data_IF_164451109210
#
_entry.id   IF_164451109210
#
_cell.length_a   1.000
_cell.length_b   1.000
_cell.length_c   1.000
_cell.angle_alpha   90.00
_cell.angle_beta   90.00
_cell.angle_gamma   90.00
#
_symmetry.space_group_name_H-M   'P 1'
#
loop_
_entity.id
_entity.type
_entity.pdbx_description
1 polymer ?
#
# COMPACT_ATOMS: atom_id res chain seq x y z
N UNK A 1 68.56 -47.28 21.57
CA UNK A 1 68.41 -47.47 20.74
C UNK A 1 66.67 -47.50 20.37
N UNK A 2 66.14 -46.68 20.11
CA UNK A 2 64.87 -46.45 19.57
C UNK A 2 63.39 -46.97 20.36
N UNK A 3 62.67 -45.45 21.11
CA UNK A 3 61.54 -45.86 21.54
C UNK A 3 60.74 -46.05 20.57
N UNK A 4 59.37 -47.12 20.62
CA UNK A 4 58.43 -46.58 19.67
C UNK A 4 57.32 -46.72 20.16
N UNK A 5 56.64 -45.43 20.09
CA UNK A 5 55.34 -44.69 20.49
C UNK A 5 54.46 -45.46 19.93
N UNK A 6 53.48 -45.91 20.81
CA UNK A 6 51.79 -46.30 20.62
C UNK A 6 50.56 -45.48 20.76
N UNK A 7 49.84 -44.38 19.63
CA UNK A 7 49.28 -43.55 20.14
C UNK A 7 47.64 -44.13 21.10
N UNK A 8 47.39 -42.60 21.57
CA UNK A 8 45.55 -43.20 22.38
C UNK A 8 45.20 -42.48 21.38
N UNK A 9 43.95 -43.65 20.95
CA UNK A 9 42.62 -42.58 20.12
C UNK A 9 41.75 -42.12 21.18
N UNK A 10 41.64 -40.89 20.75
CA UNK A 10 40.46 -40.02 21.42
C UNK A 10 39.42 -39.88 20.33
N UNK A 11 38.70 -40.63 20.72
CA UNK A 11 37.19 -40.08 19.92
C UNK A 11 36.55 -38.79 20.60
N UNK A 12 36.93 -37.97 19.34
CA UNK A 12 35.90 -37.01 19.33
C UNK A 12 34.41 -36.69 19.38
N UNK A 13 33.73 -36.70 19.57
CA UNK A 13 32.44 -36.09 19.19
C UNK A 13 32.15 -34.89 18.57
N UNK A 14 31.88 -34.94 17.64
CA UNK A 14 31.83 -33.87 16.94
C UNK A 14 30.52 -32.92 16.82
N UNK A 15 30.33 -31.48 17.19
CA UNK A 15 28.56 -30.95 17.38
C UNK A 15 28.11 -30.90 15.43
N UNK A 16 27.17 -31.71 15.72
CA UNK A 16 26.16 -31.59 14.47
C UNK A 16 25.96 -29.86 14.46
N UNK A 17 26.59 -29.00 13.78
CA UNK A 17 26.14 -27.71 13.58
C UNK A 17 25.19 -27.69 12.43
N UNK A 18 23.60 -28.59 13.01
CA UNK A 18 22.67 -28.03 12.15
C UNK A 18 22.96 -26.75 11.72
N UNK A 19 23.47 -26.20 10.32
CA UNK A 19 22.83 -24.83 9.51
C UNK A 19 21.40 -24.75 9.75
N UNK A 20 20.84 -24.15 9.99
CA UNK A 20 19.55 -23.74 10.20
C UNK A 20 19.04 -23.06 8.20
N UNK A 21 18.89 -23.70 7.73
CA UNK A 21 18.37 -23.73 6.14
C UNK A 21 17.60 -22.13 6.62
N UNK A 22 18.76 -20.67 5.95
CA UNK A 22 18.04 -19.52 5.87
C UNK A 22 15.89 -19.87 5.01
N UNK A 23 15.87 -18.61 5.01
CA UNK A 23 14.47 -18.40 4.28
C UNK A 23 14.31 -19.30 2.98
N UNK A 24 13.23 -19.73 2.29
CA UNK A 24 13.35 -20.21 0.62
C UNK A 24 12.46 -19.18 0.05
N UNK A 25 12.70 -19.09 -1.19
CA UNK A 25 11.66 -18.14 -1.97
C UNK A 25 11.42 -18.93 -2.75
N UNK A 26 10.16 -18.57 -3.37
CA UNK A 26 9.70 -19.01 -4.70
C UNK A 26 9.20 -17.91 -5.51
N UNK A 27 9.57 -17.57 -6.70
CA UNK A 27 9.33 -16.52 -7.09
C UNK A 27 8.67 -16.24 -8.68
N UNK A 28 7.41 -15.60 -8.64
CA UNK A 28 6.33 -15.17 -10.21
C UNK A 28 6.79 -13.98 -10.77
N UNK A 29 6.62 -13.96 -12.04
CA UNK A 29 5.78 -12.89 -12.34
C UNK A 29 4.19 -13.63 -12.68
N UNK A 30 3.20 -12.29 -12.38
CA UNK A 30 2.14 -12.56 -12.59
C UNK A 30 1.62 -12.60 -14.16
N UNK A 31 0.70 -13.52 -14.76
CA UNK A 31 0.67 -13.31 -15.84
C UNK A 31 -1.20 -13.13 -16.54
N UNK A 32 -1.32 -12.44 -17.16
CA UNK A 32 -3.27 -12.28 -17.45
C UNK A 32 -3.58 -13.39 -18.51
N UNK A 33 -3.46 -14.30 -18.42
CA UNK A 33 -3.95 -15.25 -19.34
C UNK A 33 -4.83 -15.50 -20.57
N UNK A 34 -6.37 -14.49 -20.03
CA UNK A 34 -7.63 -13.74 -21.01
C UNK A 34 -7.09 -12.52 -22.02
N UNK A 35 -5.87 -12.03 -21.52
CA UNK A 35 -5.43 -11.25 -22.32
C UNK A 35 -5.69 -9.89 -21.76
N UNK A 36 -5.94 -9.44 -20.10
CA UNK A 36 -6.82 -8.54 -19.77
C UNK A 36 -5.66 -7.18 -19.89
N UNK A 37 -6.43 -6.36 -20.14
CA UNK A 37 -5.47 -5.06 -20.18
C UNK A 37 -6.88 -3.75 -20.30
N UNK A 38 -6.24 -2.87 -19.93
CA UNK A 38 -7.24 -2.09 -19.60
C UNK A 38 -7.28 -0.71 -21.02
N UNK A 39 -8.65 -0.93 -21.01
CA UNK A 39 -8.75 -0.22 -22.88
C UNK A 39 -8.39 0.89 -22.85
N UNK A 40 -7.61 1.45 -23.92
CA UNK A 40 -6.77 2.97 -24.23
C UNK A 40 -6.61 3.62 -25.52
N UNK A 41 -7.14 4.44 -25.73
CA UNK A 41 -7.33 4.85 -27.12
C UNK A 41 -6.96 6.77 -27.10
N UNK A 42 -6.47 7.07 -26.13
CA UNK A 42 -5.77 7.81 -25.95
C UNK A 42 -4.90 8.03 -27.00
N UNK A 43 -4.09 9.84 -26.27
CA UNK A 43 -3.22 10.07 -27.23
C UNK A 43 -1.39 8.97 -27.56
N UNK A 44 -1.27 8.59 -26.48
CA UNK A 44 -0.22 7.93 -26.42
C UNK A 44 -0.98 6.45 -26.62
N UNK A 45 -1.86 5.91 -27.25
CA UNK A 45 -2.23 4.30 -27.52
C UNK A 45 -1.04 3.24 -28.03
N UNK A 46 -0.31 4.12 -29.02
CA UNK A 46 0.35 4.09 -30.33
C UNK A 46 1.77 3.25 -29.15
N UNK A 47 1.99 3.92 -28.39
CA UNK A 47 2.63 3.18 -27.21
C UNK A 47 2.42 1.89 -26.65
N UNK A 48 1.31 1.67 -26.41
CA UNK A 48 0.30 0.35 -25.87
C UNK A 48 -0.72 -0.41 -26.63
N UNK A 49 -0.17 -0.82 -27.56
CA UNK A 49 -0.85 -1.59 -28.87
C UNK A 49 -1.78 -2.70 -28.69
N UNK A 50 -1.36 -3.11 -27.07
CA UNK A 50 -2.48 -3.93 -26.69
C UNK A 50 -3.36 -3.29 -25.27
N UNK A 51 -3.85 -1.99 -25.36
CA UNK A 51 -4.14 -1.62 -24.33
C UNK A 51 -3.32 -1.45 -22.77
N UNK A 52 -3.46 -0.73 -21.95
CA UNK A 52 -2.66 -0.58 -21.28
C UNK A 52 -2.36 -1.75 -19.80
N UNK A 53 -1.27 -1.86 -19.28
CA UNK A 53 -1.39 -2.85 -18.56
C UNK A 53 -2.28 -2.96 -17.18
N UNK A 54 -2.46 -3.91 -16.40
CA UNK A 54 -3.37 -4.24 -15.54
C UNK A 54 -2.82 -3.90 -14.04
N UNK A 55 -2.20 -3.10 -13.42
CA UNK A 55 -2.18 -3.07 -12.06
C UNK A 55 -2.72 -3.70 -10.49
N UNK A 56 -2.05 -4.87 -10.82
CA UNK A 56 -2.94 -5.79 -9.21
C UNK A 56 -1.82 -5.68 -8.37
N UNK A 57 -2.32 -5.89 -7.30
CA UNK A 57 -1.18 -6.11 -6.05
C UNK A 57 -1.10 -5.09 -4.71
N UNK A 58 -2.10 -4.24 -5.15
CA UNK A 58 -2.77 -3.06 -3.83
C UNK A 58 -3.27 -3.67 -2.81
N UNK A 59 -3.09 -5.06 -2.56
CA UNK A 59 -3.47 -5.92 -1.19
C UNK A 59 -3.43 -7.53 -1.70
N UNK A 60 -3.40 -8.08 -0.78
CA UNK A 60 -3.06 -9.55 -0.95
C UNK A 60 -3.98 -10.63 0.14
N UNK A 61 -5.02 -10.96 -0.46
CA UNK A 61 -5.27 -12.12 0.86
C UNK A 61 -5.46 -13.48 0.40
N UNK A 62 -5.07 -14.18 1.21
CA UNK A 62 -4.92 -16.01 0.81
C UNK A 62 -6.29 -16.56 0.98
N UNK A 63 -7.41 -16.95 -0.03
CA UNK A 63 -8.51 -17.27 0.05
C UNK A 63 -8.28 -18.96 0.24
N UNK A 64 -7.49 -19.90 -0.28
CA UNK A 64 -6.85 -21.13 0.22
C UNK A 64 -6.61 -21.87 -0.79
N UNK A 65 -6.68 -22.91 -0.52
CA UNK A 65 -6.04 -24.23 -1.94
C UNK A 65 -7.10 -24.92 -2.83
N UNK A 66 -7.10 -24.97 -4.37
CA UNK A 66 -7.91 -25.52 -5.09
C UNK A 66 -6.70 -26.76 -5.65
N UNK A 67 -6.91 -28.24 -5.04
CA UNK A 67 -5.55 -29.02 -5.15
C UNK A 67 -4.61 -28.68 -4.77
N UNK A 68 -3.46 -28.64 -5.49
CA UNK A 68 -2.31 -28.29 -4.97
C UNK A 68 -2.13 -26.49 -4.96
N UNK A 69 -3.22 -25.79 -5.81
CA UNK A 69 -2.55 -24.50 -6.18
C UNK A 69 -3.36 -23.75 -5.07
N UNK A 70 -2.14 -22.22 -4.86
CA UNK A 70 -3.05 -21.69 -3.82
C UNK A 70 -3.78 -20.35 -4.77
N UNK A 71 -4.83 -19.95 -4.21
CA UNK A 71 -6.10 -18.99 -4.51
C UNK A 71 -5.87 -17.76 -3.43
N UNK A 72 -5.28 -16.61 -4.14
CA UNK A 72 -5.46 -15.53 -3.59
C UNK A 72 -6.58 -14.57 -3.96
N UNK A 73 -7.04 -13.73 -3.44
CA UNK A 73 -7.95 -12.94 -3.91
C UNK A 73 -7.07 -11.22 -3.92
N UNK A 74 -6.67 -10.26 -4.69
CA UNK A 74 -6.25 -8.90 -4.82
C UNK A 74 -7.20 -7.98 -5.41
N UNK A 75 -6.35 -6.38 -5.08
CA UNK A 75 -7.15 -5.57 -6.18
C UNK A 75 -6.38 -4.99 -6.35
N UNK A 76 -6.83 -3.96 -7.13
CA UNK A 76 -5.94 -2.90 -8.61
C UNK A 76 -6.16 -1.15 -7.10
N UNK A 77 -5.40 -0.25 -7.36
CA UNK A 77 -5.21 1.00 -7.07
C UNK A 77 -6.07 2.02 -8.26
N UNK A 78 -6.22 2.90 -8.16
CA UNK A 78 -7.30 4.22 -8.77
C UNK A 78 -7.29 3.99 -9.91
N UNK A 79 -6.01 3.44 -10.51
CA UNK A 79 -6.15 3.14 -12.52
C UNK A 79 -4.54 3.58 -13.09
N UNK A 80 -4.70 3.51 -14.21
CA UNK A 80 -3.32 3.85 -14.81
C UNK A 80 -3.25 5.47 -15.28
N UNK A 81 -2.20 6.11 -14.13
CA UNK A 81 -2.06 7.40 -13.69
C UNK A 81 -0.57 7.24 -13.86
N UNK A 82 -0.40 8.85 -13.94
CA UNK A 82 1.09 8.91 -14.42
C UNK A 82 1.64 10.75 -13.60
N UNK A 83 2.81 10.87 -13.13
CA UNK A 83 2.91 12.11 -12.63
C UNK A 83 3.05 13.16 -14.10
N UNK A 84 2.56 14.19 -13.46
CA UNK A 84 1.80 15.62 -14.53
C UNK A 84 2.52 16.79 -14.03
N UNK A 85 2.48 17.66 -15.17
CA UNK A 85 3.25 19.27 -14.74
C UNK A 85 2.53 20.29 -13.96
N UNK A 86 2.45 20.34 -13.02
CA UNK A 86 1.71 21.40 -11.92
C UNK A 86 1.02 22.13 -12.96
N UNK A 87 -0.89 22.47 -12.09
CA UNK A 87 -1.82 23.30 -12.65
C UNK A 87 -1.59 24.14 -11.63
N UNK A 88 -1.52 25.16 -12.36
CA UNK A 88 -1.53 27.02 -11.10
C UNK A 88 -0.73 26.52 -10.00
N UNK A 89 -0.20 25.85 -9.98
CA UNK A 89 1.13 25.23 -8.74
C UNK A 89 0.70 24.22 -7.79
N UNK A 90 -0.31 23.77 -8.22
CA UNK A 90 -0.80 22.66 -7.47
C UNK A 90 -0.46 21.38 -8.23
N UNK A 91 -0.32 20.02 -7.47
CA UNK A 91 -0.15 18.51 -7.96
C UNK A 91 -0.95 18.69 -8.62
N UNK A 92 -0.82 17.48 -9.87
CA UNK A 92 -1.14 17.11 -10.60
C UNK A 92 -1.19 15.56 -10.95
N UNK A 93 -2.21 14.74 -11.76
CA UNK A 93 -1.83 13.54 -12.31
C UNK A 93 -2.37 13.10 -13.56
N UNK A 94 -2.11 13.06 -14.24
CA UNK A 94 -2.96 12.29 -15.49
C UNK A 94 -3.23 11.35 -15.65
N UNK A 95 -4.65 11.00 -15.39
CA UNK A 95 -5.02 9.44 -15.72
C UNK A 95 -5.50 8.89 -16.95
N UNK A 96 -4.64 7.88 -17.02
CA UNK A 96 -5.01 7.66 -19.09
C UNK A 96 -6.46 6.90 -19.52
N UNK A 97 -6.56 6.45 -18.38
CA UNK A 97 -8.40 6.37 -18.41
C UNK A 97 -9.04 6.64 -17.39
N UNK A 98 -9.74 7.42 -17.28
CA UNK A 98 -10.54 7.80 -16.09
C UNK A 98 -12.01 7.35 -16.05
N UNK A 99 -12.14 7.10 -17.02
CA UNK A 99 -13.43 5.78 -16.92
C UNK A 99 -13.31 4.46 -16.34
N UNK A 100 -11.99 3.95 -15.50
CA UNK A 100 -11.57 2.64 -14.91
C UNK A 100 -12.11 2.89 -13.36
N UNK A 101 -13.06 1.56 -13.27
CA UNK A 101 -13.52 1.63 -11.89
C UNK A 101 -12.02 -0.02 -11.83
N UNK A 102 -12.05 0.55 -10.39
CA UNK A 102 -10.74 -0.39 -9.88
C UNK A 102 -11.80 -2.08 -9.45
N UNK A 103 -10.71 -2.85 -9.46
CA UNK A 103 -11.32 -4.54 -9.98
C UNK A 103 -10.76 -4.95 -8.69
N UNK A 104 -11.99 -6.12 -8.26
CA UNK A 104 -10.92 -7.07 -7.39
C UNK A 104 -10.53 -8.66 -8.65
N UNK A 105 -9.85 -9.09 -8.28
CA UNK A 105 -9.34 -10.02 -9.48
C UNK A 105 -8.91 -11.44 -8.31
N UNK A 106 -8.53 -12.64 -8.46
CA UNK A 106 -7.63 -13.86 -8.15
C UNK A 106 -6.69 -13.90 -8.68
N UNK A 107 -5.40 -14.82 -8.10
CA UNK A 107 -4.14 -14.63 -7.96
C UNK A 107 -4.56 -16.45 -7.97
N UNK A 108 -4.46 -17.34 -8.84
CA UNK A 108 -3.98 -18.56 -8.94
C UNK A 108 -2.65 -18.84 -9.23
N UNK A 109 -1.94 -19.44 -8.13
CA UNK A 109 -0.47 -19.94 -7.85
C UNK A 109 -0.80 -20.82 -8.16
N UNK A 110 0.33 -21.74 -9.28
CA UNK A 110 0.55 -23.21 -9.26
C UNK A 110 1.63 -23.52 -9.11
N UNK A 111 2.58 -24.66 -9.15
CA UNK A 111 3.84 -25.08 -8.99
C UNK A 111 4.91 -24.25 -10.11
N UNK A 112 4.13 -23.73 -10.84
CA UNK A 112 4.77 -23.28 -12.27
C UNK A 112 4.85 -22.00 -12.75
N UNK A 113 3.48 -21.41 -11.69
CA UNK A 113 3.02 -19.73 -12.61
C UNK A 113 1.94 -19.04 -11.56
N UNK A 114 2.26 -17.80 -11.63
CA UNK A 114 0.72 -17.16 -11.26
C UNK A 114 0.00 -16.80 -12.35
N UNK A 115 -1.30 -16.55 -11.88
CA UNK A 115 -2.54 -16.35 -12.93
C UNK A 115 -3.09 -15.52 -12.29
N UNK A 116 -3.40 -14.02 -13.29
CA UNK A 116 -4.40 -13.10 -12.78
C UNK A 116 -5.96 -13.19 -13.09
N UNK A 117 -6.91 -14.36 -12.86
CA UNK A 117 -8.14 -14.15 -13.43
C UNK A 117 -9.67 -13.45 -12.48
N UNK A 118 -10.29 -13.60 -13.06
CA UNK A 118 -11.92 -13.27 -12.72
C UNK A 118 -11.57 -11.65 -12.02
N UNK A 119 -11.88 -10.64 -13.50
CA UNK A 119 -12.05 -9.26 -12.53
C UNK A 119 -13.34 -9.21 -12.69
N UNK A 120 -12.78 -8.27 -11.75
CA UNK A 120 -14.87 -7.97 -10.96
C UNK A 120 -14.58 -6.53 -10.78
N UNK A 121 -14.87 -5.64 -11.17
CA UNK A 121 -15.09 -4.34 -11.01
C UNK A 121 -16.10 -3.68 -10.04
N UNK A 122 -15.48 -3.00 -9.28
CA UNK A 122 -16.43 -2.23 -7.93
C UNK A 122 -17.11 -1.53 -8.37
N UNK A 123 -18.49 -1.43 -8.39
CA UNK A 123 -19.61 -0.84 -8.33
C UNK A 123 -20.49 -0.63 -7.32
N UNK A 124 -21.38 0.38 -7.17
CA UNK A 124 -22.70 0.49 -6.57
C UNK A 124 -24.29 0.13 -7.50
N UNK A 125 -25.44 1.18 -6.79
CA UNK A 125 -26.52 0.89 -7.52
C UNK A 125 -26.66 2.04 -8.73
N UNK A 126 -25.63 3.05 -8.83
CA UNK A 126 -25.09 4.01 -9.75
C UNK A 126 -24.37 3.95 -11.07
N UNK A 127 -23.45 2.27 -10.75
CA UNK A 127 -22.71 1.67 -11.54
C UNK A 127 -21.39 1.94 -10.84
N UNK A 128 -20.49 1.55 -12.49
CA UNK A 128 -18.96 1.60 -11.66
C UNK A 128 -18.55 2.72 -10.75
N UNK A 129 -17.68 2.08 -9.81
CA UNK A 129 -16.80 3.25 -9.38
C UNK A 129 -15.62 4.22 -10.59
N UNK A 130 -14.76 4.76 -9.88
CA UNK A 130 -13.74 5.54 -10.56
C UNK A 130 -12.64 5.63 -9.94
N UNK A 131 -11.66 5.89 -10.19
CA UNK A 131 -10.16 6.62 -9.30
C UNK A 131 -10.04 7.53 -9.30
N UNK A 132 -10.93 8.80 -10.05
CA UNK A 132 -10.42 10.05 -9.50
C UNK A 132 -10.66 10.61 -8.84
N UNK A 133 -10.06 11.86 -8.16
CA UNK A 133 -9.91 11.80 -6.59
C UNK A 133 -11.19 12.79 -6.50
N UNK A 134 -11.63 12.76 -5.30
CA UNK A 134 -12.32 13.49 -4.29
C UNK A 134 -12.74 14.74 -4.60
N UNK A 135 -14.21 15.60 -4.85
CA UNK A 135 -14.09 17.37 -4.47
C UNK A 135 -12.88 18.10 -3.61
N UNK A 136 -12.36 18.93 -3.67
CA UNK A 136 -11.41 19.52 -3.14
C UNK A 136 -12.03 19.91 -1.35
N UNK A 137 -13.24 20.09 -1.27
CA UNK A 137 -13.86 20.46 -0.10
C UNK A 137 -14.49 18.87 0.90
N UNK A 138 -13.78 17.74 0.68
CA UNK A 138 -14.31 17.01 1.28
C UNK A 138 -13.10 16.30 1.76
N UNK A 139 -13.65 15.53 2.66
CA UNK A 139 -12.83 14.74 3.22
C UNK A 139 -12.13 13.55 2.51
N UNK A 140 -10.82 13.31 2.27
CA UNK A 140 -10.17 12.69 1.70
C UNK A 140 -9.53 12.89 0.03
N UNK A 141 -9.94 14.11 0.26
CA UNK A 141 -9.39 15.03 -1.26
C UNK A 141 -7.92 14.82 -1.02
N UNK A 142 -7.08 14.54 -2.23
CA UNK A 142 -5.79 14.63 -2.53
C UNK A 142 -5.60 15.70 -2.79
N UNK A 143 -6.23 17.27 -3.25
CA UNK A 143 -6.20 18.05 -3.87
C UNK A 143 -5.44 18.50 -4.90
N UNK A 144 -5.05 17.10 -5.60
CA UNK A 144 -4.31 17.21 -7.02
C UNK A 144 -5.85 17.77 -7.74
N UNK A 145 -4.77 17.82 -9.07
CA UNK A 145 -5.79 18.13 -10.66
C UNK A 145 -5.51 17.02 -11.28
N UNK A 146 -6.75 16.62 -11.68
CA UNK A 146 -6.65 15.27 -12.28
C UNK A 146 -6.33 15.42 -13.64
N UNK A 147 -5.81 15.14 -14.47
CA UNK A 147 -5.35 15.71 -15.96
C UNK A 147 -6.00 14.37 -17.14
N UNK A 148 -6.72 14.59 -18.32
CA UNK A 148 -6.23 13.53 -19.09
C UNK A 148 -4.61 13.43 -19.99
N UNK A 149 -4.67 12.53 -20.99
CA UNK A 149 -3.55 12.55 -21.23
C UNK A 149 -3.24 13.51 -22.47
N UNK A 150 -4.40 14.17 -22.97
CA UNK A 150 -3.73 15.65 -23.62
C UNK A 150 -3.94 16.51 -22.72
N UNK A 151 -3.16 16.54 -20.89
CA UNK A 151 -2.99 17.59 -20.07
C UNK A 151 -4.45 18.11 -19.73
N UNK A 152 -5.56 17.79 -20.21
CA UNK A 152 -6.91 18.67 -20.26
C UNK A 152 -6.93 18.51 -18.33
N UNK A 153 -8.03 19.23 -17.79
CA UNK A 153 -8.57 18.71 -16.27
C UNK A 153 -9.97 17.98 -17.23
N UNK A 154 -9.90 17.26 -15.85
CA UNK A 154 -10.99 16.13 -15.66
C UNK A 154 -12.14 16.51 -14.42
N UNK A 155 -12.85 16.03 -14.27
CA UNK A 155 -13.75 16.29 -13.47
C UNK A 155 -13.65 15.52 -12.13
N UNK A 156 -13.21 16.11 -10.88
CA UNK A 156 -13.29 15.07 -9.40
C UNK A 156 -14.69 14.29 -9.27
N UNK A 157 -14.58 13.27 -8.68
CA UNK A 157 -15.84 12.15 -8.78
C UNK A 157 -15.94 12.39 -6.47
N UNK A 158 -17.35 12.13 -6.24
CA UNK A 158 -17.54 11.69 -4.63
C UNK A 158 -17.70 9.92 -4.84
N UNK A 159 -17.71 9.52 -6.00
CA UNK A 159 -17.28 7.78 -6.30
C UNK A 159 -15.98 7.61 -6.24
N UNK A 160 -15.10 8.64 -6.03
CA UNK A 160 -13.79 8.14 -6.46
C UNK A 160 -13.03 7.34 -5.11
N UNK A 161 -12.62 5.86 -5.29
CA UNK A 161 -12.04 5.36 -4.59
C UNK A 161 -10.38 5.08 -5.32
N UNK A 162 -9.25 4.51 -4.31
CA UNK A 162 -8.08 4.44 -4.78
C UNK A 162 -7.95 3.12 -3.79
N UNK A 163 -8.43 1.98 -4.11
CA UNK A 163 -8.43 1.40 -3.26
C UNK A 163 -7.04 0.27 -2.65
N UNK A 164 -7.17 -0.45 -1.73
CA UNK A 164 -6.40 -0.70 -1.33
C UNK A 164 -6.33 -1.86 -0.45
N UNK A 165 -5.65 -2.71 -0.17
CA UNK A 165 -5.44 -3.81 1.14
C UNK A 165 -6.92 -5.17 0.40
N UNK A 166 -7.03 -5.98 1.24
CA UNK A 166 -8.31 -6.73 1.25
C UNK A 166 -8.18 -7.52 2.18
N UNK A 167 -9.14 -8.36 2.69
CA UNK A 167 -9.65 -9.05 3.98
C UNK A 167 -11.13 -9.79 3.26
N UNK A 168 -11.18 -10.97 3.97
CA UNK A 168 -12.61 -11.59 3.91
C UNK A 168 -13.35 -10.76 4.99
N UNK A 169 -14.71 -10.77 4.93
CA UNK A 169 -15.73 -10.34 5.98
C UNK A 169 -16.45 -11.55 6.93
N UNK A 170 -15.90 -12.89 6.39
CA UNK A 170 -16.40 -13.96 6.99
C UNK A 170 -17.97 -14.46 6.70
N UNK A 171 -18.73 -13.71 5.88
CA UNK A 171 -19.71 -14.00 4.94
C UNK A 171 -19.57 -14.08 3.24
N UNK A 172 -18.50 -14.56 2.86
CA UNK A 172 -18.31 -14.62 1.46
C UNK A 172 -18.33 -13.27 0.79
N UNK A 173 -18.27 -12.12 1.55
CA UNK A 173 -17.51 -10.77 1.10
C UNK A 173 -16.63 -10.68 1.09
N UNK A 174 -16.05 -9.03 1.66
CA UNK A 174 -14.44 -8.73 1.50
C UNK A 174 -14.81 -7.14 2.22
N UNK A 175 -13.66 -6.72 2.85
CA UNK A 175 -13.16 -5.37 3.62
C UNK A 175 -12.33 -5.14 2.59
N UNK A 176 -12.29 -3.97 2.17
CA UNK A 176 -10.91 -3.35 1.27
C UNK A 176 -11.13 -2.36 2.21
N UNK A 177 -10.13 -1.64 1.90
CA UNK A 177 -9.71 -0.12 2.19
C UNK A 177 -9.47 0.84 1.39
N UNK A 178 -8.78 1.85 1.15
CA UNK A 178 -8.73 2.83 0.04
C UNK A 178 -8.13 4.76 1.10
N UNK A 179 -6.57 4.07 0.22
CA UNK A 179 -5.58 5.68 0.16
C UNK A 179 -6.50 6.98 0.22
N UNK A 180 -7.77 7.57 -0.54
CA UNK A 180 -8.37 9.06 -0.60
C UNK A 180 -8.63 9.16 0.95
N UNK A 181 -9.61 8.41 1.48
CA UNK A 181 -10.35 8.64 2.51
C UNK A 181 -10.08 9.63 3.78
N UNK A 182 -9.34 8.43 4.91
CA UNK A 182 -8.90 6.90 4.76
C UNK A 182 -10.53 6.51 4.67
N UNK A 183 -10.62 5.28 4.20
CA UNK A 183 -12.28 4.34 4.13
C UNK A 183 -11.98 2.85 4.08
N UNK A 184 -12.87 2.24 4.68
CA UNK A 184 -12.95 0.79 4.87
C UNK A 184 -14.44 0.67 3.93
N UNK A 185 -14.43 -0.34 2.90
CA UNK A 185 -15.05 -0.42 2.08
C UNK A 185 -15.84 -2.07 2.75
N UNK A 186 -16.65 -2.00 2.35
CA UNK A 186 -17.80 -3.24 2.65
C UNK A 186 -17.95 -3.63 1.18
N UNK A 187 -17.62 -5.51 0.27
CA UNK A 187 -17.97 -5.60 -0.91
C UNK A 187 -18.66 -6.94 -0.90
N UNK A 188 -19.69 -7.35 -1.36
CA UNK A 188 -19.83 -8.72 -1.69
C UNK A 188 -18.92 -9.66 -3.04
N UNK A 189 -18.67 -10.66 -2.97
CA UNK A 189 -18.38 -11.34 -3.87
C UNK A 189 -17.70 -10.58 -5.40
N UNK A 190 -18.99 -9.97 -5.84
CA UNK A 190 -18.91 -9.42 -7.12
C UNK A 190 -17.70 -8.03 -7.41
N UNK A 191 -17.96 -7.82 -6.43
CA UNK A 191 -17.47 -6.52 -6.49
C UNK A 191 -18.40 -5.64 -5.82
N UNK A 192 -19.81 -5.66 -5.71
CA UNK A 192 -20.55 -4.86 -5.07
C UNK A 192 -20.26 -3.81 -3.69
N UNK A 193 -20.27 -2.75 -3.83
CA UNK A 193 -20.31 -2.18 -2.71
C UNK A 193 -21.49 -1.91 -1.46
N UNK A 194 -21.63 -2.95 -0.57
CA UNK A 194 -22.59 -3.03 0.20
C UNK A 194 -22.49 -1.33 1.41
N UNK A 195 -21.37 -1.12 2.02
CA UNK A 195 -21.53 -0.10 2.95
C UNK A 195 -20.19 0.42 2.73
N UNK A 196 -19.93 1.82 3.15
CA UNK A 196 -18.52 2.93 3.61
C UNK A 196 -18.65 3.25 4.33
N UNK A 197 -17.51 3.28 5.43
CA UNK A 197 -17.05 4.08 6.56
C UNK A 197 -15.67 5.15 6.51
N UNK A 198 -16.00 6.12 6.99
CA UNK A 198 -14.64 7.15 6.80
C UNK A 198 -14.68 8.22 7.78
N UNK A 199 -13.66 8.63 7.93
CA UNK A 199 -13.96 10.11 9.43
C UNK A 199 -15.09 10.64 9.33
N UNK A 200 -15.91 10.39 10.47
CA UNK A 200 -17.39 11.25 10.96
C UNK A 200 -16.82 12.54 10.65
N UNK A 201 -17.21 13.26 10.11
CA UNK A 201 -17.24 15.10 9.75
C UNK A 201 -17.47 16.30 11.45
N UNK A 202 -16.76 16.67 11.00
CA UNK A 202 -17.01 17.94 12.33
C UNK A 202 -17.37 18.97 11.46
N UNK A 203 -18.21 19.94 12.36
CA UNK A 203 -18.26 20.92 11.60
C UNK A 203 -18.88 21.19 10.07
N UNK A 204 -18.41 22.00 9.54
CA UNK A 204 -18.56 22.22 8.23
C UNK A 204 -17.84 21.11 7.14
N UNK A 205 -17.27 20.18 7.79
CA UNK A 205 -16.65 18.92 7.06
C UNK A 205 -17.59 18.47 5.82
N UNK A 206 -17.20 18.12 4.94
CA UNK A 206 -18.37 17.53 4.31
C UNK A 206 -16.72 15.82 3.77
N UNK A 207 -18.21 14.84 3.42
CA UNK A 207 -17.47 13.52 3.56
C UNK A 207 -18.43 12.49 2.42
N UNK A 208 -17.97 11.58 1.97
CA UNK A 208 -18.96 10.73 1.37
C UNK A 208 -18.89 9.32 2.29
N UNK A 209 -18.32 9.27 3.62
CA UNK A 209 -18.59 8.35 4.58
C UNK A 209 -18.02 8.72 5.75
N UNK A 210 -18.51 8.10 6.85
CA UNK A 210 -19.05 8.26 8.30
C UNK A 210 -18.64 7.14 9.42
N UNK A 211 -18.03 6.99 10.44
CA UNK A 211 -18.25 6.17 11.38
C UNK A 211 -16.74 5.60 11.84
N UNK A 212 -15.94 6.42 11.19
CA UNK A 212 -14.58 6.10 11.91
C UNK A 212 -14.02 7.03 12.62
N UNK A 213 -13.07 7.16 13.48
CA UNK A 213 -12.64 8.62 14.15
C UNK A 213 -12.26 9.86 13.12
N UNK A 214 -12.69 11.40 13.39
CA UNK A 214 -12.05 12.14 12.67
C UNK A 214 -10.63 12.35 12.39
N UNK A 215 -10.09 12.27 13.77
CA UNK A 215 -8.59 12.24 13.34
C UNK A 215 -7.88 11.84 12.19
N UNK A 216 -8.32 10.52 11.84
CA UNK A 216 -7.36 10.51 10.74
C UNK A 216 -7.91 10.69 9.53
N UNK A 217 -8.68 12.03 8.81
CA UNK A 217 -8.88 12.80 8.19
C UNK A 217 -7.30 13.56 7.90
N UNK A 218 -6.43 13.52 8.63
CA UNK A 218 -5.49 14.27 9.12
C UNK A 218 -3.78 13.51 8.36
N UNK A 219 -4.44 12.64 7.30
CA UNK A 219 -3.60 11.80 6.48
C UNK A 219 -2.99 12.64 6.13
N UNK A 220 -1.69 12.11 4.96
CA UNK A 220 -1.09 12.36 3.94
C UNK A 220 -2.25 12.78 2.58
N UNK A 221 -2.40 13.46 1.21
CA UNK A 221 -3.02 13.20 0.61
C UNK A 221 -2.04 12.01 -0.03
N UNK A 222 -2.82 11.37 -0.60
CA UNK A 222 -2.83 9.78 -1.38
C UNK A 222 -1.54 8.71 -0.36
N UNK A 223 -1.77 8.78 0.78
CA UNK A 223 -1.52 7.95 2.31
C UNK A 223 -2.74 8.05 3.15
N UNK A 224 -3.69 7.58 2.54
CA UNK A 224 -4.67 6.94 3.89
C UNK A 224 -4.81 5.38 4.45
N UNK A 225 -5.54 4.40 4.30
CA UNK A 225 -5.43 3.35 4.90
C UNK A 225 -4.76 2.70 3.45
N UNK A 226 -3.44 1.66 3.93
CA UNK A 226 -3.13 0.88 3.15
C UNK A 226 -3.47 -0.65 3.07
N UNK A 227 -2.98 -1.07 4.22
CA UNK A 227 -3.43 -2.59 4.83
C UNK A 227 -4.50 -2.90 5.65
N UNK A 228 -5.53 -3.96 5.50
CA UNK A 228 -6.19 -4.00 6.52
C UNK A 228 -6.18 -5.87 6.92
N UNK A 229 -6.49 -6.24 7.59
CA UNK A 229 -6.73 -7.51 8.21
C UNK A 229 -7.87 -7.85 9.03
N UNK A 230 -8.66 -8.74 8.97
CA UNK A 230 -9.49 -8.98 9.90
C UNK A 230 -8.91 -10.26 10.95
N UNK A 231 -9.23 -9.55 12.30
CA UNK A 231 -8.60 -10.69 13.19
C UNK A 231 -9.81 -11.96 13.36
N UNK A 232 -9.04 -13.01 14.27
CA UNK A 232 -10.09 -13.99 14.17
C UNK A 232 -11.32 -13.44 15.15
N UNK A 233 -11.57 -12.52 15.97
CA UNK A 233 -12.57 -12.14 16.98
C UNK A 233 -13.83 -10.93 15.82
N UNK A 234 -13.38 -10.85 14.69
CA UNK A 234 -14.08 -10.16 13.57
C UNK A 234 -13.54 -8.88 13.58
N UNK A 235 -13.07 -8.35 14.33
CA UNK A 235 -12.37 -6.95 14.13
C UNK A 235 -11.62 -6.49 12.99
N UNK A 236 -12.01 -5.49 12.47
CA UNK A 236 -11.00 -4.86 11.34
C UNK A 236 -10.33 -3.72 11.31
N UNK A 237 -8.78 -4.59 11.89
CA UNK A 237 -7.60 -3.60 11.90
C UNK A 237 -7.16 -2.86 10.24
N UNK A 238 -7.22 -1.72 10.37
CA UNK A 238 -6.17 -0.77 8.94
C UNK A 238 -5.38 -0.01 9.46
N UNK A 239 -4.04 -0.01 8.60
CA UNK A 239 -3.27 0.90 9.09
C UNK A 239 -3.33 2.10 8.34
N UNK A 240 -2.77 3.25 8.47
CA UNK A 240 -2.99 4.14 8.28
C UNK A 240 -1.35 4.14 7.53
N UNK A 241 -0.79 4.52 6.07
CA UNK A 241 0.02 4.13 5.33
C UNK A 241 1.54 5.49 5.62
N UNK A 242 0.87 6.36 6.25
CA UNK A 242 2.12 7.27 7.08
C UNK A 242 1.51 8.16 8.19
N UNK A 243 2.80 8.70 9.01
CA UNK A 243 2.25 9.62 10.02
C UNK A 243 1.45 10.51 9.40
N UNK A 244 0.67 10.78 10.84
CA UNK A 244 -0.85 11.75 10.26
C UNK A 244 0.22 13.92 10.14
N UNK A 245 -0.57 13.83 9.23
CA UNK A 245 -0.15 15.64 9.31
C UNK A 245 -1.27 16.77 9.85
N UNK A 246 -0.93 16.48 11.20
CA UNK A 246 -2.01 17.29 12.12
C UNK A 246 -2.03 19.17 11.76
N UNK A 247 -2.35 19.91 11.07
CA UNK A 247 -2.32 21.14 11.22
C UNK A 247 -0.77 21.39 10.16
N UNK A 248 0.07 20.47 9.48
CA UNK A 248 0.90 20.52 8.63
C UNK A 248 1.79 20.43 9.55
N UNK A 249 2.05 20.26 10.83
CA UNK A 249 3.12 19.74 11.70
C UNK A 249 3.60 18.78 12.06
N UNK A 250 3.33 17.60 11.81
CA UNK A 250 3.19 16.10 13.00
C UNK A 250 3.81 15.65 12.13
N UNK A 251 3.65 15.35 10.79
CA UNK A 251 4.22 13.95 9.17
C UNK A 251 5.96 13.91 9.46
N UNK A 252 6.65 15.02 9.96
CA UNK A 252 7.97 14.31 9.62
C UNK A 252 8.82 14.20 11.19
N UNK A 253 7.96 14.38 12.50
CA UNK A 253 8.65 13.92 13.66
C UNK A 253 7.53 12.63 14.72
N UNK A 254 6.67 12.71 14.01
CA UNK A 254 5.62 11.83 14.74
C UNK A 254 6.35 10.62 15.10
N UNK A 255 6.09 10.13 16.38
CA UNK A 255 7.16 8.95 16.82
C UNK A 255 6.02 7.53 16.23
N UNK A 256 5.16 7.36 15.40
CA UNK A 256 4.00 6.88 15.27
C UNK A 256 3.22 6.67 13.89
N UNK A 257 2.93 5.78 13.76
CA UNK A 257 1.51 6.08 12.52
C UNK A 257 0.17 5.40 13.31
N UNK A 258 -0.93 5.71 12.81
CA UNK A 258 -2.51 4.77 13.33
C UNK A 258 -2.67 3.51 12.67
N UNK A 259 -2.95 2.27 13.89
CA UNK A 259 -3.50 1.46 13.47
C UNK A 259 -5.03 1.49 14.09
N UNK A 260 -5.98 2.01 13.07
CA UNK A 260 -7.52 1.92 13.47
C UNK A 260 -8.25 0.06 14.28
N UNK A 261 -8.81 0.18 15.07
CA UNK A 261 -9.15 -0.78 15.03
C UNK A 261 -11.09 -0.85 15.20
N UNK A 262 -11.61 -1.38 13.80
CA UNK A 262 -12.90 -1.08 14.16
C UNK A 262 -13.99 -2.26 14.06
N UNK A 263 -14.73 -2.69 14.81
CA UNK A 263 -15.66 -3.57 15.03
C UNK A 263 -16.93 -3.58 14.05
N UNK A 264 -17.10 -4.26 13.27
CA UNK A 264 -18.50 -4.42 12.07
C UNK A 264 -19.39 -4.07 12.48
N UNK A 265 -19.91 -4.98 13.67
CA UNK A 265 -21.29 -5.69 14.72
C UNK A 265 -21.87 -4.38 15.54
N UNK A 266 -20.87 -4.11 16.27
CA UNK A 266 -20.98 -2.58 17.27
C UNK A 266 -20.79 -1.16 16.44
N UNK A 267 -20.03 -1.11 15.13
CA UNK A 267 -19.39 -0.06 14.56
C UNK A 267 -18.65 0.90 15.78
N UNK A 268 -17.73 0.29 16.25
CA UNK A 268 -17.04 1.25 17.37
C UNK A 268 -15.40 0.89 16.82
N UNK A 269 -14.69 1.98 17.31
CA UNK A 269 -13.40 1.95 17.11
C UNK A 269 -12.81 2.26 18.38
N UNK A 270 -11.42 1.97 17.63
CA UNK A 270 -10.38 2.33 18.75
C UNK A 270 -9.25 2.38 18.31
N UNK A 271 -7.99 3.55 18.78
CA UNK A 271 -6.71 3.55 17.90
C UNK A 271 -5.36 3.05 18.64
N UNK A 272 -4.54 2.57 17.94
CA UNK A 272 -3.30 2.22 18.21
C UNK A 272 -2.37 2.89 17.81
N UNK A 273 -1.47 3.26 18.26
CA UNK A 273 0.10 3.79 18.07
C UNK A 273 1.16 2.47 16.94
N UNK A 274 1.32 2.19 16.10
CA UNK A 274 2.25 2.09 15.35
C UNK A 274 3.45 2.40 15.29
N UNK A 275 4.95 1.79 16.41
CA UNK A 275 6.21 2.93 16.36
C UNK A 275 6.81 2.64 14.97
N UNK A 276 7.11 3.53 14.64
CA UNK A 276 8.32 4.22 13.29
C UNK A 276 9.65 4.40 14.25
N UNK A 277 10.75 3.46 13.26
CA UNK A 277 11.81 3.91 13.25
C UNK A 277 12.44 4.98 13.41
N UNK A 278 12.28 6.11 13.60
CA UNK A 278 12.58 7.37 12.98
C UNK A 278 13.63 7.70 12.66
N UNK A 279 14.71 7.20 13.40
CA UNK A 279 16.04 7.51 13.31
C UNK A 279 16.82 6.68 12.11
N UNK A 280 15.82 5.62 11.47
CA UNK A 280 15.99 5.17 10.00
C UNK A 280 16.35 5.80 9.29
N UNK A 281 15.28 6.83 8.97
CA UNK A 281 14.57 7.33 8.22
C UNK A 281 15.08 9.21 8.34
N UNK A 282 15.08 9.39 6.57
CA UNK A 282 15.20 11.00 7.04
C UNK A 282 14.09 12.06 7.81
N UNK A 283 13.30 11.42 7.50
CA UNK A 283 11.58 12.14 8.25
C UNK A 283 10.88 11.17 8.77
N UNK A 284 10.29 11.37 9.37
CA UNK A 284 9.52 10.11 9.96
C UNK A 284 8.20 9.62 8.94
N UNK A 285 8.02 10.55 8.60
CA UNK A 285 6.64 10.42 7.10
C UNK A 285 7.38 9.56 5.92
N UNK A 286 8.62 9.10 5.71
CA UNK A 286 9.29 8.44 4.79
C UNK A 286 9.13 7.09 4.81
N UNK A 287 8.84 6.49 6.10
CA UNK A 287 8.32 5.40 6.70
C UNK A 287 6.72 5.22 6.05
N UNK A 288 6.15 3.91 4.86
CA UNK A 288 5.70 4.13 4.41
C UNK A 288 4.96 2.04 5.39
N UNK A 289 3.54 2.41 5.40
CA UNK A 289 3.17 0.69 5.86
C UNK A 289 2.52 0.28 4.06
N UNK A 290 2.75 -1.07 4.17
CA UNK A 290 2.19 -1.59 2.89
C UNK A 290 1.11 -2.27 2.84
N UNK A 291 1.16 -3.49 3.50
CA UNK A 291 -0.06 -4.59 4.00
C UNK A 291 0.08 -5.25 5.25
N UNK A 292 -1.00 -5.26 5.59
CA UNK A 292 -0.93 -5.94 7.06
C UNK A 292 -2.01 -7.49 6.92
N UNK A 293 -1.36 -8.50 7.83
CA UNK A 293 -2.17 -9.70 7.98
C UNK A 293 -2.24 -10.12 9.43
N UNK A 294 -3.09 -10.79 10.24
CA UNK A 294 -3.22 -11.01 11.35
C UNK A 294 -3.15 -12.49 11.63
N UNK A 295 -2.39 -12.88 12.59
CA UNK A 295 -2.11 -14.10 13.25
C UNK A 295 -2.82 -14.78 14.34
N UNK A 296 -3.38 -13.85 15.25
CA UNK A 296 -4.06 -13.73 16.30
C UNK A 296 -5.18 -12.62 16.70
N UNK A 297 -5.83 -12.41 17.45
CA UNK A 297 -6.57 -10.73 18.37
C UNK A 297 -5.42 -9.51 18.82
N UNK A 298 -4.19 -10.35 18.83
CA UNK A 298 -3.29 -9.35 19.41
C UNK A 298 -1.98 -9.55 18.52
N UNK A 299 -1.63 -10.23 17.51
CA UNK A 299 -0.09 -10.17 16.96
C UNK A 299 -1.02 -9.87 15.52
N UNK A 300 -0.12 -9.41 14.63
CA UNK A 300 -0.57 -8.83 13.16
C UNK A 300 0.86 -9.12 12.73
N UNK A 301 1.01 -9.75 11.08
CA UNK A 301 2.63 -9.08 10.53
C UNK A 301 1.99 -8.19 9.69
N UNK A 302 3.12 -6.78 9.65
CA UNK A 302 2.83 -5.56 8.72
C UNK A 302 3.91 -5.69 8.03
N UNK A 303 4.21 -5.10 6.62
CA UNK A 303 4.85 -4.75 6.03
C UNK A 303 5.27 -2.88 6.32
N UNK A 304 6.58 -2.53 6.63
CA UNK A 304 6.84 -0.93 6.68
C UNK A 304 8.19 -0.99 5.61
N UNK A 305 8.37 0.14 4.88
CA UNK A 305 9.01 0.39 3.45
C UNK A 305 9.53 1.93 3.56
N UNK A 306 10.65 2.09 2.71
CA UNK A 306 10.85 2.77 2.56
C UNK A 306 11.91 3.64 2.32
N UNK A 307 12.85 4.18 1.61
CA UNK A 307 14.14 4.46 1.34
C UNK A 307 14.56 5.15 2.74
N UNK A 308 15.46 5.12 3.34
CA UNK A 308 16.71 5.21 4.57
C UNK A 308 16.93 6.59 4.31
N UNK A 309 17.90 6.95 5.80
CA UNK A 309 18.20 8.45 5.42
C UNK A 309 19.22 8.63 4.42
N UNK A 310 20.01 7.54 4.08
CA UNK A 310 20.77 6.95 2.74
C UNK A 310 20.53 7.00 1.76
N UNK A 311 19.14 7.12 1.30
CA UNK A 311 18.18 6.93 0.46
C UNK A 311 18.81 5.22 0.07
N UNK A 312 18.83 4.51 0.99
CA UNK A 312 18.46 2.48 0.63
C UNK A 312 17.49 2.39 0.97
N UNK A 313 16.88 1.90 0.03
CA UNK A 313 15.25 1.17 0.06
C UNK A 313 15.32 0.15 0.69
N UNK A 314 14.16 0.23 1.91
CA UNK A 314 13.88 -0.78 2.63
C UNK A 314 12.59 -1.25 2.31
N UNK A 315 12.58 -2.88 2.52
CA UNK A 315 11.06 -3.44 2.84
C UNK A 315 11.49 -4.58 3.60
N UNK A 316 10.51 -4.38 4.86
CA UNK A 316 10.64 -5.16 5.74
C UNK A 316 8.75 -5.84 6.59
N UNK A 317 8.88 -6.73 6.78
CA UNK A 317 7.80 -7.39 7.31
C UNK A 317 8.35 -7.49 8.59
N UNK A 318 7.45 -6.96 9.55
CA UNK A 318 7.39 -7.01 11.34
C UNK A 318 6.92 -7.85 11.82
N UNK A 319 6.94 -8.87 12.88
CA UNK A 319 5.84 -8.96 13.68
C UNK A 319 5.47 -7.80 14.93
N UNK A 320 4.15 -7.73 14.77
CA UNK A 320 3.80 -6.51 15.42
C UNK A 320 2.56 -7.18 16.99
N UNK A 321 3.08 -6.48 18.13
CA UNK A 321 2.20 -6.83 19.36
C UNK A 321 1.34 -5.78 19.71
N UNK A 322 -0.07 -6.11 20.13
CA UNK A 322 -1.12 -4.64 19.90
C UNK A 322 -1.15 -5.09 21.46
N UNK A 323 -0.90 -5.91 22.03
CA UNK A 323 -1.40 -6.36 23.66
C UNK A 323 -0.95 -5.55 24.78
N UNK A 324 -0.18 -5.04 24.42
CA UNK A 324 0.23 -3.89 25.25
C UNK A 324 -0.27 -2.40 25.14
N UNK A 325 -0.50 -2.30 23.84
CA UNK A 325 -0.75 -0.66 23.30
C UNK A 325 -2.11 -0.11 23.83
N UNK A 326 -1.66 1.05 24.37
CA UNK A 326 -2.77 2.26 24.98
C UNK A 326 -3.68 2.09 23.84
N UNK A 327 -5.16 2.70 24.15
CA UNK A 327 -5.91 3.35 22.96
C UNK A 327 -6.23 4.94 23.00
N UNK A 328 -5.92 4.91 21.82
CA UNK A 328 -5.26 6.77 21.85
C UNK A 328 -6.44 7.30 21.66
N UNK A 329 -7.65 6.93 21.69
CA UNK A 329 -8.76 7.41 21.19
C UNK A 329 -9.21 8.60 22.29
N UNK A 330 -9.06 8.35 23.78
CA UNK A 330 -9.20 9.04 24.62
C UNK A 330 -8.16 10.74 24.44
N UNK A 331 -7.44 10.21 24.11
CA UNK A 331 -5.92 11.68 23.91
C UNK A 331 -6.32 12.15 23.09
N UNK A 332 -7.44 12.02 21.69
CA UNK A 332 -7.46 12.76 20.59
C UNK A 332 -8.53 14.23 21.02
N UNK A 333 -9.09 14.01 21.90
CA UNK A 333 -10.17 15.27 22.37
C UNK A 333 -9.57 16.76 22.65
N UNK A 334 -8.70 16.76 22.88
CA UNK A 334 -7.97 17.91 23.64
C UNK A 334 -7.24 18.94 22.92
N UNK A 335 -6.96 18.54 21.58
CA UNK A 335 -5.96 18.99 20.78
C UNK A 335 -4.75 18.69 21.42
N UNK A 336 -4.43 18.05 21.83
CA UNK A 336 -2.98 17.40 22.82
C UNK A 336 -2.74 16.00 21.69
N UNK A 337 -3.18 15.99 20.81
CA UNK A 337 -2.65 15.02 19.99
C UNK A 337 -1.21 14.33 20.05
N UNK A 338 -0.94 13.01 20.33
CA UNK A 338 0.05 12.31 20.72
C UNK A 338 1.19 12.77 19.80
N UNK A 339 0.83 12.68 18.47
CA UNK A 339 1.59 12.74 17.29
C UNK A 339 2.54 14.00 17.26
N UNK A 340 2.26 14.94 18.50
CA UNK A 340 3.64 16.13 18.22
C UNK A 340 4.45 15.54 19.31
N UNK A 341 4.10 14.21 20.39
CA UNK A 341 4.98 14.23 21.49
C UNK A 341 6.22 13.39 21.25
N UNK A 342 7.20 13.05 21.72
CA UNK A 342 8.32 12.42 21.55
C UNK A 342 8.62 11.06 22.49
N UNK A 343 9.24 10.06 22.50
CA UNK A 343 8.90 8.61 23.29
C UNK A 343 8.88 9.02 24.76
N UNK A 344 9.51 9.95 25.31
CA UNK A 344 9.87 10.10 26.83
C UNK A 344 8.47 10.89 27.50
N UNK A 345 7.33 11.69 26.37
CA UNK A 345 6.60 12.49 26.47
C UNK A 345 5.18 11.86 26.33
N UNK A 346 5.13 10.74 25.32
CA UNK A 346 4.36 9.37 25.00
C UNK A 346 4.09 9.07 26.42
N UNK A 347 5.56 8.34 27.03
CA UNK A 347 5.89 7.42 28.47
C UNK A 347 4.96 8.20 29.60
N UNK A 348 5.45 9.48 29.28
CA UNK A 348 4.86 10.33 30.46
C UNK A 348 3.52 10.91 30.42
N UNK A 349 2.57 10.45 29.52
CA UNK A 349 1.14 10.57 29.22
C UNK A 349 0.48 9.04 29.97
N UNK A 350 1.45 8.07 29.87
CA UNK A 350 1.17 6.58 30.01
C UNK A 350 0.54 6.12 28.84
N UNK A 351 1.24 6.50 27.50
CA UNK A 351 0.57 5.96 26.03
C UNK A 351 2.03 4.86 26.00
N UNK A 352 1.58 3.71 25.84
CA UNK A 352 2.46 2.82 25.02
C UNK A 352 2.01 2.31 23.89
N UNK A 353 2.99 2.29 23.05
CA UNK A 353 3.09 2.18 21.78
C UNK A 353 3.08 0.37 21.33
N UNK A 354 2.24 0.03 19.94
CA UNK A 354 2.69 -1.31 19.91
C UNK A 354 3.92 -1.95 19.63
N UNK A 355 4.57 -3.00 20.00
CA UNK A 355 5.69 -3.26 19.95
C UNK A 355 5.99 -4.09 18.60
N UNK A 356 7.13 -3.79 17.91
CA UNK A 356 7.38 -4.63 16.86
C UNK A 356 8.64 -4.95 17.15
N UNK A 357 9.14 -6.37 16.07
CA UNK A 357 10.07 -6.85 15.51
C UNK A 357 10.12 -7.26 14.18
N UNK A 358 11.63 -7.02 13.80
CA UNK A 358 12.27 -7.24 12.30
C UNK A 358 11.71 -9.04 12.20
N UNK A 359 10.83 -9.66 11.24
CA UNK A 359 10.94 -10.66 10.64
C UNK A 359 11.52 -11.06 9.20
N UNK A 360 11.45 -10.40 8.98
CA UNK A 360 11.98 -10.98 7.23
C UNK A 360 12.61 -9.37 6.68
N UNK A 361 13.98 -9.38 6.08
CA UNK A 361 14.08 -8.03 5.19
C UNK A 361 14.23 -8.49 3.95
N UNK A 362 13.23 -8.35 2.98
CA UNK A 362 13.18 -8.67 1.60
C UNK A 362 13.97 -8.43 0.71
N UNK A 363 14.83 -7.01 1.10
CA UNK A 363 16.16 -6.70 0.44
C UNK A 363 17.04 -7.76 0.51
N UNK A 364 17.40 -8.02 1.89
CA UNK A 364 18.40 -9.24 1.53
C UNK A 364 17.99 -10.68 1.03
N UNK A 365 16.66 -10.87 0.80
CA UNK A 365 16.30 -11.71 -0.02
C UNK A 365 15.97 -11.84 -1.64
N UNK A 366 16.82 -10.31 -1.73
CA UNK A 366 16.92 -10.32 -3.60
C UNK A 366 15.71 -9.59 -3.69
N UNK A 367 14.53 -8.94 -3.23
CA UNK A 367 13.54 -7.89 -3.84
C UNK A 367 14.41 -6.49 -4.20
N UNK A 368 13.98 -6.45 -5.71
CA UNK A 368 14.30 -5.44 -6.72
C UNK A 368 12.98 -3.67 -6.47
N UNK A 369 11.58 -4.88 -6.38
CA UNK A 369 10.53 -3.77 -6.86
C UNK A 369 10.37 -2.48 -5.68
N UNK A 370 9.70 -1.27 -5.82
CA UNK A 370 10.10 -0.42 -4.77
C UNK A 370 8.97 -0.84 -3.85
N UNK A 371 7.80 -1.10 -4.20
CA UNK A 371 6.59 -1.48 -3.04
C UNK A 371 6.86 -2.67 -2.96
N UNK A 372 5.42 -3.12 -1.87
CA UNK A 372 5.19 -4.19 -1.70
C UNK A 372 4.27 -4.37 -0.61
N UNK A 373 3.03 -3.90 -1.74
CA UNK A 373 1.61 -3.55 -1.47
C UNK A 373 0.13 -4.69 -0.72
N UNK A 374 1.05 -5.88 -0.89
CA UNK A 374 0.10 -7.12 -1.03
C UNK A 374 1.00 -8.08 0.41
N UNK A 375 0.06 -8.69 1.49
CA UNK A 375 1.11 -9.60 2.20
C UNK A 375 0.15 -10.43 2.95
N UNK A 376 0.04 -11.92 2.54
CA UNK A 376 -0.82 -12.99 2.62
C UNK A 376 -0.44 -13.67 3.44
N UNK A 377 -0.97 -14.54 4.61
CA UNK A 377 -0.49 -15.64 5.39
C UNK A 377 -0.88 -16.89 4.95
N UNK A 378 -0.21 -18.19 4.28
CA UNK A 378 -0.69 -18.84 3.33
C UNK A 378 -0.85 -20.31 4.54
N UNK A 379 0.14 -20.22 5.39
CA UNK A 379 0.36 -21.10 6.46
C UNK A 379 1.41 -20.47 7.36
N UNK A 380 1.88 -21.47 8.83
CA UNK A 380 1.99 -20.73 9.91
C UNK A 380 4.06 -20.61 9.51
N UNK A 381 4.29 -20.81 8.18
CA UNK A 381 5.58 -20.80 7.85
C UNK A 381 5.79 -20.21 6.60
N UNK A 382 5.01 -20.17 5.85
CA UNK A 382 4.80 -19.19 4.22
C UNK A 382 3.71 -18.19 4.17
N UNK A 383 4.71 -17.00 3.86
CA UNK A 383 3.71 -15.94 3.43
C UNK A 383 3.90 -15.59 2.13
N UNK A 384 3.09 -14.70 1.76
CA UNK A 384 2.92 -14.35 0.28
C UNK A 384 2.90 -12.89 -0.10
N UNK A 385 4.17 -12.29 -0.53
CA UNK A 385 3.80 -10.95 -0.87
C UNK A 385 4.11 -10.30 -2.12
N UNK A 386 3.33 -9.05 -2.65
CA UNK A 386 3.03 -8.53 -4.05
C UNK A 386 3.44 -7.49 -4.06
N UNK A 387 3.78 -6.75 -5.01
CA UNK A 387 4.08 -5.27 -5.72
C UNK A 387 3.04 -4.71 -6.23
N UNK A 388 2.52 -3.75 -5.91
CA UNK A 388 2.28 -2.85 -7.04
C UNK A 388 2.95 -1.94 -7.59
N UNK A 389 2.97 -2.05 -9.15
CA UNK A 389 3.21 -1.62 -10.05
C UNK A 389 2.78 -0.28 -11.48
N UNK A 390 1.54 0.12 -10.21
CA UNK A 390 0.91 1.42 -10.85
C UNK A 390 0.68 1.19 -11.79
N UNK A 391 -0.29 0.33 -12.53
CA UNK A 391 -0.30 0.17 -14.20
C UNK A 391 0.82 -0.01 -14.81
N UNK A 392 1.81 -0.11 -14.59
CA UNK A 392 3.17 -0.11 -15.50
C UNK A 392 3.25 0.82 -16.08
N UNK A 393 3.10 1.48 -16.32
CA UNK A 393 3.45 3.35 -17.29
C UNK A 393 3.83 4.05 -16.36
N UNK A 394 4.12 5.27 -16.89
CA UNK A 394 5.08 6.55 -16.69
C UNK A 394 5.43 7.59 -17.52
N UNK A 395 5.11 8.52 -17.11
CA UNK A 395 5.12 10.21 -17.48
C UNK A 395 6.97 10.54 -18.11
N UNK A 396 7.07 10.89 -19.54
CA UNK A 396 8.37 11.52 -19.81
C UNK A 396 8.49 12.37 -20.79
N UNK A 397 9.09 13.14 -20.00
CA UNK A 397 9.41 14.43 -20.47
C UNK A 397 10.49 14.38 -21.78
N UNK A 398 10.27 15.41 -23.06
CA UNK A 398 10.85 15.15 -24.11
C UNK A 398 10.98 16.62 -24.17
N UNK A 399 12.36 16.29 -24.75
CA UNK A 399 13.50 18.06 -24.73
C UNK A 399 12.86 18.86 -23.64
N UNK A 400 13.66 18.08 -22.50
CA UNK A 400 13.33 19.01 -21.28
C UNK A 400 14.54 19.92 -21.04
N UNK A 401 14.10 20.96 -20.75
CA UNK A 401 15.00 22.15 -20.57
C UNK A 401 16.54 21.78 -19.70
N UNK A 402 16.02 20.99 -18.54
CA UNK A 402 17.15 20.32 -17.76
C UNK A 402 17.51 18.84 -18.01
N UNK A 403 18.10 18.27 -17.87
CA UNK A 403 18.41 16.67 -17.91
C UNK A 403 18.18 16.08 -16.55
N UNK A 404 17.71 16.52 -15.12
CA UNK A 404 17.11 16.04 -14.65
C UNK A 404 15.50 16.56 -13.87
N UNK A 405 15.23 17.00 -14.89
CA UNK A 405 14.09 17.50 -14.62
C UNK A 405 12.52 17.02 -14.85
N UNK A 406 11.93 16.86 -13.70
CA UNK A 406 10.48 16.08 -13.39
C UNK A 406 10.03 16.85 -14.23
N UNK A 407 8.13 15.98 -14.34
CA UNK A 407 7.13 16.39 -14.70
C UNK A 407 6.40 17.47 -13.86
N UNK A 408 6.73 17.85 -12.13
CA UNK A 408 6.42 18.36 -11.82
C UNK A 408 6.75 19.70 -11.66
N UNK A 409 8.74 19.89 -12.28
CA UNK A 409 9.27 20.88 -12.32
C UNK A 409 8.95 21.77 -13.76
N UNK A 410 6.98 21.35 -14.22
CA UNK A 410 6.90 22.41 -14.98
C UNK A 410 5.54 22.50 -14.82
N UNK A 411 5.18 23.67 -15.42
CA UNK A 411 3.49 24.19 -15.20
C UNK A 411 2.66 23.52 -16.72
N UNK A 412 1.32 23.47 -16.57
CA UNK A 412 0.41 22.91 -17.82
C UNK A 412 -0.03 24.82 -17.96
N UNK A 413 -0.27 25.33 -19.23
CA UNK A 413 -1.11 26.23 -19.28
C UNK A 413 -2.60 25.62 -20.01
N UNK A 414 -3.26 26.88 -19.75
CA UNK A 414 -4.88 26.44 -20.60
C UNK A 414 -4.99 25.68 -21.70
N UNK A 415 -3.82 26.20 -22.45
CA UNK A 415 -4.10 25.84 -23.96
C UNK A 415 -2.86 24.36 -24.26
N UNK A 416 -3.06 23.70 -22.98
CA UNK A 416 -1.81 22.58 -22.54
C UNK A 416 -0.69 22.46 -23.33
N UNK A 417 0.18 23.65 -23.19
CA UNK A 417 1.14 24.00 -23.22
C UNK A 417 2.22 23.80 -22.03
N UNK A 418 3.39 23.72 -22.13
CA UNK A 418 4.52 23.62 -20.71
C UNK A 418 4.87 25.05 -20.74
N UNK A 419 5.16 25.79 -19.21
CA UNK A 419 5.87 26.47 -19.04
C UNK A 419 6.97 26.04 -17.84
N UNK A 420 8.00 26.49 -18.19
CA UNK A 420 9.53 26.47 -16.91
C UNK A 420 9.09 28.08 -15.96
N UNK A 421 9.35 28.32 -14.88
CA UNK A 421 9.67 29.30 -14.15
C UNK A 421 9.18 30.70 -14.99
N UNK A 422 7.83 29.84 -15.56
CA UNK A 422 6.91 31.36 -15.92
C UNK A 422 6.95 31.46 -17.37
N UNK A 423 8.17 30.97 -18.14
CA UNK A 423 8.42 30.97 -19.44
C UNK A 423 8.03 29.77 -20.47
N UNK A 424 7.24 30.02 -21.26
CA UNK A 424 7.19 29.02 -22.28
C UNK A 424 8.10 27.95 -22.95
N UNK A 425 8.02 26.59 -23.23
CA UNK A 425 9.13 25.63 -23.49
C UNK A 425 8.84 24.61 -24.70
N UNK A 426 9.59 24.49 -25.57
CA UNK A 426 9.14 23.48 -26.68
C UNK A 426 9.24 22.12 -25.65
N UNK A 427 9.41 21.65 -24.24
CA UNK A 427 9.34 20.49 -23.90
C UNK A 427 7.80 19.92 -23.57
N UNK A 428 7.32 18.93 -24.78
CA UNK A 428 6.60 17.89 -24.10
C UNK A 428 6.25 16.69 -23.77
N UNK A 429 5.10 16.35 -22.97
CA UNK A 429 5.68 15.08 -22.05
C UNK A 429 4.61 14.36 -23.11
N UNK A 430 4.99 12.54 -22.53
CA UNK A 430 4.33 11.27 -23.20
C UNK A 430 4.53 10.21 -22.39
N UNK A 431 3.20 9.55 -22.72
CA UNK A 431 3.17 8.60 -21.62
C UNK A 431 3.62 7.04 -22.12
N UNK A 432 4.19 6.27 -21.21
CA UNK A 432 5.34 4.89 -21.90
C UNK A 432 5.17 4.07 -20.66
N UNK A 433 5.03 2.89 -21.30
CA UNK A 433 5.05 1.44 -20.06
C UNK A 433 6.54 1.76 -19.72
N UNK A 434 6.08 1.25 -18.06
CA UNK A 434 7.83 1.18 -17.66
C UNK A 434 8.47 -0.03 -18.53
N UNK A 435 9.57 -0.03 -18.08
CA UNK A 435 10.27 -1.40 -18.07
C UNK A 435 10.83 -2.12 -17.09
N UNK A 436 11.51 -3.27 -17.70
CA UNK A 436 10.89 -4.44 -16.89
C UNK A 436 13.06 -4.25 -15.92
N UNK A 437 12.40 -4.53 -14.66
CA UNK A 437 11.64 -5.09 -13.25
C UNK A 437 10.78 -4.37 -13.02
N UNK A 438 10.71 -2.80 -13.27
CA UNK A 438 9.27 -1.96 -12.66
C UNK A 438 8.29 -2.36 -13.28
N UNK A 439 8.28 -2.44 -14.39
CA UNK A 439 6.82 -3.35 -14.96
C UNK A 439 5.86 -4.30 -14.42
N UNK A 440 6.34 -5.48 -13.69
CA UNK A 440 6.51 -6.60 -13.36
C UNK A 440 5.47 -6.36 -12.17
N UNK A 441 4.52 -7.47 -11.80
CA UNK A 441 3.82 -7.48 -10.99
C UNK A 441 4.62 -8.78 -10.33
N UNK A 442 5.19 -9.06 -9.64
CA UNK A 442 6.12 -10.08 -8.73
C UNK A 442 5.18 -10.74 -7.60
N UNK A 443 4.91 -11.81 -7.95
CA UNK A 443 4.59 -12.36 -6.48
C UNK A 443 5.70 -13.79 -5.84
N UNK A 444 6.03 -13.51 -4.62
CA UNK A 444 6.89 -14.40 -3.46
C UNK A 444 6.34 -14.98 -2.92
N UNK A 445 6.43 -16.31 -3.03
CA UNK A 445 6.42 -17.01 -1.54
C UNK A 445 7.51 -17.36 -0.88
N UNK A 446 7.22 -16.94 0.85
CA UNK A 446 8.67 -17.06 1.29
C UNK A 446 8.24 -17.71 2.32
N UNK A 447 9.01 -19.32 2.30
CA UNK A 447 8.87 -19.96 3.39
C UNK A 447 9.36 -19.40 4.15
N UNK A 448 9.53 -19.53 5.55
CA UNK A 448 10.70 -18.72 6.95
C UNK A 448 11.07 -19.80 7.07
N UNK A 449 12.17 -19.53 8.03
CA UNK A 449 13.13 -20.48 8.15
C UNK A 449 12.85 -21.27 9.26
N UNK A 450 11.43 -21.00 10.76
CA UNK A 450 10.59 -21.37 11.53
C UNK A 450 9.48 -20.95 11.55
N UNK A 451 8.49 -21.58 11.92
CA UNK A 451 7.17 -21.39 11.53
C UNK A 451 6.97 -20.26 12.84
N UNK A 452 5.54 -19.52 12.28
CA UNK A 452 5.39 -18.33 13.26
C UNK A 452 4.37 -19.30 14.79
N UNK A 453 4.73 -18.44 15.67
CA UNK A 453 4.45 -18.96 16.93
C UNK A 453 2.87 -18.89 17.24
#
# INVERSE_FOLDING_TARGET
>A
MKHTLLALLVAGLLPFSAQAEGEKVTRYVVTFPAGEHVQYQGKFAKNFPNGLPVGIGSGLYFTGKQGDDLIFTTVTDRGPNADAPLVSEKDAKIFASPDYAPLMMDIRVTAKAAEAINPRSLHDAEGNITGLPLPADFIGTTNEVALNDALQPLSTSQRGLDTEGVTPDGKGGFWLCDEYGPFLIHVDASGKILQKFGPTPAGNEHSVASGLPNIIKWRQPNRGFEGLTRLPDGTIVMAVQSTLDIDGKSKNKAQFTRLVMFNPETQTSRMLGYPINIDSYKKAKDAKIGDIVALDNQRILLVEQGADKDKQMQNRIYLVDLSKASDLTPFDADGKSPEFDDLAQLEKRGITLAHKQELVDLRKLGWQQEKVEGLALVDKQTLAVINDNDFGLQSVLRSPVKAKDKADDYQVTADGKLTRDGKSVDTTLEIKPLQKPEADNELWLIKLAQPLK
#
